data_IF_784097033113
#
_entry.id   IF_784097033113
#
_cell.length_a   1.000
_cell.length_b   1.000
_cell.length_c   1.000
_cell.angle_alpha   90.00
_cell.angle_beta   90.00
_cell.angle_gamma   90.00
#
_symmetry.space_group_name_H-M   'P 1'
#
loop_
_entity.id
_entity.type
_entity.pdbx_description
1 polymer ?
#
# COMPACT_ATOMS: atom_id res chain seq x y z
N UNK A 1 -42.60 -22.86 36.47
CA UNK A 1 -41.24 -23.97 36.69
C UNK A 1 -41.22 -24.06 35.45
N UNK A 2 -39.87 -23.34 34.52
CA UNK A 2 -39.45 -22.89 33.40
C UNK A 2 -38.56 -23.96 33.20
N UNK A 3 -38.26 -24.15 32.04
CA UNK A 3 -37.64 -25.56 31.56
C UNK A 3 -36.71 -25.86 31.71
N UNK A 4 -36.10 -26.59 32.58
CA UNK A 4 -34.42 -26.28 32.75
C UNK A 4 -33.30 -27.10 31.18
N UNK A 5 -34.54 -27.53 30.49
CA UNK A 5 -34.40 -28.62 29.35
C UNK A 5 -33.71 -27.90 28.02
N UNK A 6 -34.74 -26.68 27.99
CA UNK A 6 -34.45 -25.30 27.18
C UNK A 6 -33.27 -24.48 26.82
N UNK A 7 -33.14 -24.54 28.38
CA UNK A 7 -31.85 -23.68 28.64
C UNK A 7 -30.73 -24.90 28.41
N UNK A 8 -30.50 -25.85 28.45
CA UNK A 8 -29.43 -26.72 28.51
C UNK A 8 -29.33 -26.97 26.88
N UNK A 9 -29.98 -27.05 25.84
CA UNK A 9 -30.39 -26.82 24.62
C UNK A 9 -29.35 -25.99 23.93
N UNK A 10 -30.23 -24.63 24.47
CA UNK A 10 -29.68 -23.24 23.95
C UNK A 10 -28.15 -23.08 24.34
N UNK A 11 -27.89 -23.62 25.29
CA UNK A 11 -26.14 -23.50 25.53
C UNK A 11 -25.28 -24.12 24.61
N UNK A 12 -25.57 -24.91 24.83
CA UNK A 12 -24.99 -26.40 23.95
C UNK A 12 -25.19 -25.90 21.98
N UNK A 13 -25.90 -25.16 22.06
CA UNK A 13 -25.97 -24.49 20.63
C UNK A 13 -25.19 -23.46 20.38
N UNK A 14 -25.01 -22.31 21.94
CA UNK A 14 -24.02 -21.07 21.69
C UNK A 14 -22.69 -21.53 21.93
N UNK A 15 -22.63 -22.87 22.69
CA UNK A 15 -21.23 -23.22 22.52
C UNK A 15 -20.50 -23.97 20.90
N UNK A 16 -21.44 -24.44 20.23
CA UNK A 16 -20.78 -25.21 19.12
C UNK A 16 -20.10 -23.60 17.84
N UNK A 17 -20.80 -22.46 18.02
CA UNK A 17 -20.49 -21.41 17.30
C UNK A 17 -19.11 -20.50 17.91
N UNK A 18 -18.88 -21.04 18.75
CA UNK A 18 -17.44 -20.19 19.46
C UNK A 18 -16.15 -21.42 18.70
N UNK A 19 -16.32 -22.67 18.59
CA UNK A 19 -15.61 -23.81 18.05
C UNK A 19 -15.34 -24.01 16.88
N UNK A 20 -15.56 -22.70 15.67
CA UNK A 20 -15.31 -23.12 14.32
C UNK A 20 -14.09 -22.60 14.54
N UNK A 21 -13.04 -22.99 14.88
CA UNK A 21 -11.28 -23.49 14.17
C UNK A 21 -11.45 -22.94 12.52
N UNK A 22 -11.19 -21.80 12.71
CA UNK A 22 -10.96 -21.07 10.81
C UNK A 22 -9.21 -21.17 11.02
N UNK A 23 -8.44 -21.93 10.86
CA UNK A 23 -7.01 -22.11 11.05
C UNK A 23 -6.73 -20.83 10.03
N UNK A 24 -7.63 -21.05 8.49
CA UNK A 24 -7.25 -20.16 7.81
C UNK A 24 -7.10 -18.32 7.56
N UNK A 25 -7.58 -18.38 8.86
CA UNK A 25 -8.59 -16.90 8.88
C UNK A 25 -7.74 -16.29 10.21
N UNK A 26 -7.08 -17.16 11.20
CA UNK A 26 -6.13 -17.24 12.45
C UNK A 26 -5.04 -17.20 12.18
N UNK A 27 -4.65 -17.28 10.55
CA UNK A 27 -3.15 -17.22 10.45
C UNK A 27 -2.56 -15.73 10.48
N UNK A 28 -1.77 -15.18 10.47
CA UNK A 28 -0.52 -14.23 10.74
C UNK A 28 -0.75 -13.82 9.04
N UNK A 29 -1.07 -12.70 8.16
CA UNK A 29 -0.59 -12.75 6.75
C UNK A 29 0.01 -11.27 6.82
N UNK A 30 1.10 -11.77 5.97
CA UNK A 30 2.38 -10.73 5.84
C UNK A 30 1.54 -9.64 4.47
N UNK A 31 1.52 -8.73 4.60
CA UNK A 31 1.22 -7.31 3.29
C UNK A 31 2.52 -7.18 3.04
N UNK A 32 2.82 -7.00 1.65
CA UNK A 32 4.62 -6.43 1.19
C UNK A 32 3.42 -5.90 -0.19
N UNK A 33 4.34 -4.80 0.15
CA UNK A 33 3.84 -3.10 -0.78
C UNK A 33 6.09 -3.16 -1.52
N UNK A 34 5.60 -3.16 -2.68
CA UNK A 34 7.38 -3.19 -3.75
C UNK A 34 6.35 -2.24 -4.55
N UNK A 35 7.11 -0.96 -4.40
CA UNK A 35 6.94 0.11 -5.30
C UNK A 35 8.17 0.49 -5.84
N UNK A 36 8.67 0.49 -7.09
CA UNK A 36 9.66 1.36 -8.23
C UNK A 36 9.62 3.15 -8.09
N UNK A 37 9.13 3.65 -6.92
CA UNK A 37 8.71 5.14 -6.63
C UNK A 37 8.57 5.94 -7.70
N UNK A 38 10.51 5.85 -8.45
CA UNK A 38 11.40 7.19 -9.72
C UNK A 38 10.17 6.74 -10.87
N UNK A 39 9.88 5.33 -11.23
CA UNK A 39 9.16 4.21 -12.38
C UNK A 39 7.95 5.12 -12.45
N UNK A 40 7.20 5.12 -10.85
CA UNK A 40 6.11 5.37 -10.88
C UNK A 40 5.53 6.85 -11.46
N UNK A 41 6.20 7.96 -10.43
CA UNK A 41 6.10 8.70 -11.12
C UNK A 41 6.33 9.03 -12.35
N UNK A 42 7.51 8.78 -12.97
CA UNK A 42 8.02 8.61 -14.54
C UNK A 42 6.39 8.20 -15.51
N UNK A 43 5.88 7.31 -14.81
CA UNK A 43 4.50 6.45 -15.49
C UNK A 43 3.94 8.12 -15.26
N UNK A 44 3.24 8.43 -14.33
CA UNK A 44 2.57 9.22 -14.47
C UNK A 44 2.56 10.91 -14.61
N UNK A 45 3.82 11.49 -14.78
CA UNK A 45 4.07 12.66 -15.23
C UNK A 45 4.65 12.63 -16.52
N UNK A 46 4.58 11.43 -17.26
CA UNK A 46 4.59 11.85 -18.54
C UNK A 46 6.29 11.37 -19.24
N UNK A 47 7.35 10.47 -18.55
CA UNK A 47 8.59 10.36 -19.12
C UNK A 47 9.60 10.87 -17.92
N UNK A 48 9.21 11.83 -16.97
CA UNK A 48 9.96 12.66 -16.43
C UNK A 48 11.60 11.63 -15.38
N UNK A 49 12.63 11.62 -15.16
CA UNK A 49 13.09 11.62 -14.20
C UNK A 49 12.98 11.92 -12.67
N UNK A 50 13.28 10.83 -11.80
CA UNK A 50 12.72 11.45 -10.88
C UNK A 50 13.40 11.15 -9.79
N UNK A 51 14.04 11.69 -8.72
CA UNK A 51 14.67 11.19 -7.41
C UNK A 51 14.33 11.27 -6.17
N UNK A 52 14.18 9.67 -5.32
CA UNK A 52 13.55 10.00 -3.86
C UNK A 52 14.71 11.20 -3.18
N UNK A 53 14.60 12.31 -2.72
CA UNK A 53 15.67 12.59 -1.29
C UNK A 53 15.50 12.42 0.28
N UNK A 54 14.17 12.19 0.59
CA UNK A 54 13.47 12.26 1.90
C UNK A 54 12.33 11.04 1.75
N UNK A 55 12.02 10.48 2.99
CA UNK A 55 11.62 9.52 3.47
C UNK A 55 10.95 10.30 5.20
N UNK A 56 9.70 9.83 5.51
CA UNK A 56 9.10 10.01 6.63
C UNK A 56 8.03 8.88 6.80
N UNK A 57 8.68 8.15 7.83
CA UNK A 57 7.72 7.03 8.58
C UNK A 57 6.58 7.35 9.75
N UNK A 58 5.45 7.40 9.48
CA UNK A 58 4.47 6.67 10.62
C UNK A 58 3.96 6.12 10.75
N UNK A 59 2.72 6.48 12.08
CA UNK A 59 2.08 4.63 12.51
C UNK A 59 1.10 4.03 11.75
N UNK A 60 0.79 4.88 10.41
CA UNK A 60 0.16 4.13 9.52
C UNK A 60 0.28 4.07 8.20
N UNK A 61 1.43 5.10 7.87
CA UNK A 61 1.66 5.08 6.24
C UNK A 61 3.45 5.51 6.66
N UNK A 62 4.31 5.54 5.11
CA UNK A 62 5.37 6.14 5.10
C UNK A 62 5.50 6.57 3.83
N UNK A 63 6.04 8.24 3.61
CA UNK A 63 6.15 8.89 2.87
C UNK A 63 7.43 9.46 2.46
N UNK A 64 7.14 9.21 0.78
CA UNK A 64 8.82 9.98 0.11
C UNK A 64 8.47 11.10 -0.68
N UNK A 65 9.72 11.86 -0.51
CA UNK A 65 9.60 13.12 -0.96
C UNK A 65 10.44 12.65 -2.22
N UNK A 66 9.73 13.73 -3.74
CA UNK A 66 10.42 13.12 -4.86
C UNK A 66 10.77 14.63 -5.49
N UNK A 67 11.76 14.74 -6.07
CA UNK A 67 12.45 15.88 -6.91
C UNK A 67 12.77 15.41 -8.35
N UNK A 68 11.65 16.24 -9.47
CA UNK A 68 12.00 16.49 -10.76
C UNK A 68 13.65 16.18 -11.17
N UNK A 69 13.88 15.62 -11.69
CA UNK A 69 15.59 15.64 -12.41
C UNK A 69 15.52 16.46 -13.80
N UNK A 70 15.82 17.84 -14.05
CA UNK A 70 16.32 18.38 -15.43
C UNK A 70 17.06 17.65 -16.19
N UNK A 71 17.01 16.83 -17.05
CA UNK A 71 17.77 15.46 -18.15
C UNK A 71 19.02 16.64 -18.59
N UNK A 72 18.59 17.65 -18.69
CA UNK A 72 19.39 18.85 -19.74
C UNK A 72 20.29 19.52 -18.83
N UNK A 73 20.61 19.73 -17.50
CA UNK A 73 20.59 20.67 -16.31
C UNK A 73 22.14 20.89 -16.53
N UNK A 74 23.17 19.55 -17.02
CA UNK A 74 24.77 20.25 -17.57
C UNK A 74 24.72 20.54 -18.63
N UNK A 75 23.93 21.51 -19.65
CA UNK A 75 24.13 21.85 -20.96
C UNK A 75 23.39 23.49 -20.50
N UNK A 76 22.83 23.99 -19.36
CA UNK A 76 22.02 25.39 -19.70
C UNK A 76 21.85 25.85 -18.70
N UNK A 77 22.54 25.60 -17.67
CA UNK A 77 22.98 26.60 -16.22
C UNK A 77 22.68 27.83 -17.05
N UNK A 78 22.21 28.45 -17.83
CA UNK A 78 22.66 30.49 -17.87
C UNK A 78 20.41 30.92 -18.22
N UNK A 79 20.01 29.86 -18.40
CA UNK A 79 18.62 30.61 -18.42
C UNK A 79 17.18 29.90 -18.18
N UNK A 80 17.10 29.48 -16.82
CA UNK A 80 15.42 28.47 -16.17
C UNK A 80 15.92 28.97 -14.56
N UNK A 81 14.78 29.53 -14.44
CA UNK A 81 14.45 29.55 -13.20
C UNK A 81 13.05 28.66 -13.06
N UNK A 82 12.87 27.94 -13.38
CA UNK A 82 12.06 26.58 -13.48
C UNK A 82 12.21 26.17 -11.87
N UNK A 83 11.62 26.47 -10.96
CA UNK A 83 11.71 25.40 -10.01
C UNK A 83 11.35 23.86 -10.57
N UNK A 84 12.18 22.86 -9.46
CA UNK A 84 12.50 21.44 -10.48
C UNK A 84 10.62 21.40 -9.32
N UNK A 85 10.42 20.31 -9.95
CA UNK A 85 8.69 20.07 -9.74
C UNK A 85 8.87 18.97 -8.58
N UNK A 86 8.66 18.79 -6.87
CA UNK A 86 8.52 18.39 -6.11
C UNK A 86 6.85 17.71 -6.17
N UNK A 87 7.37 16.06 -5.34
CA UNK A 87 6.31 15.02 -5.17
C UNK A 87 6.21 14.54 -4.04
N UNK A 88 5.32 14.03 -3.62
CA UNK A 88 5.29 12.88 -2.28
C UNK A 88 4.45 12.45 -2.71
N UNK A 89 4.86 10.77 -2.31
CA UNK A 89 4.18 9.64 -2.62
C UNK A 89 4.36 8.81 -1.11
N UNK A 90 3.09 8.82 -0.61
CA UNK A 90 2.50 8.39 0.59
C UNK A 90 1.70 7.10 0.52
N UNK A 91 2.45 6.06 1.33
CA UNK A 91 2.18 4.39 1.27
C UNK A 91 1.45 4.22 2.24
N UNK A 92 -0.24 3.79 2.69
CA UNK A 92 -0.31 3.02 3.78
C UNK A 92 -0.13 1.73 3.69
N UNK A 93 -0.29 1.36 5.42
CA UNK A 93 -0.17 0.22 5.63
C UNK A 93 -1.24 -0.98 5.07
N UNK A 94 -2.66 -0.31 4.94
CA UNK A 94 -3.80 -1.00 4.17
C UNK A 94 -3.59 -0.95 2.93
N UNK A 95 -2.26 -0.87 1.99
CA UNK A 95 -2.15 -1.19 0.57
C UNK A 95 -3.05 0.23 0.03
N UNK A 96 -3.66 1.34 0.56
CA UNK A 96 -3.80 2.67 0.09
C UNK A 96 -2.57 3.24 -0.36
N UNK A 97 -2.72 4.33 -1.34
CA UNK A 97 -1.62 5.11 -1.88
C UNK A 97 -1.99 6.50 -2.70
N UNK A 98 -1.45 7.60 -2.23
CA UNK A 98 -1.94 8.89 -2.73
C UNK A 98 -0.09 9.69 -3.36
N UNK A 99 -0.31 9.71 -4.83
CA UNK A 99 1.12 10.23 -5.16
C UNK A 99 0.54 11.78 -5.56
N UNK A 100 1.45 12.88 -5.18
CA UNK A 100 0.99 13.74 -5.15
C UNK A 100 2.12 15.04 -5.92
N UNK A 101 1.33 15.07 -6.66
CA UNK A 101 2.70 16.49 -7.76
C UNK A 101 2.25 17.72 -7.47
N UNK A 102 3.16 18.57 -7.17
CA UNK A 102 2.71 20.10 -7.12
C UNK A 102 1.43 20.60 -6.30
N UNK A 103 1.20 19.65 -5.00
CA UNK A 103 0.05 19.71 -4.68
C UNK A 103 -1.56 18.86 -5.35
N UNK A 104 -1.47 18.67 -6.87
CA UNK A 104 -1.83 17.59 -7.84
C UNK A 104 -2.30 16.25 -7.23
N UNK A 105 -2.48 15.58 -6.84
CA UNK A 105 -2.93 14.34 -6.90
C UNK A 105 -3.16 13.37 -7.97
N UNK A 106 -2.25 12.93 -8.73
CA UNK A 106 -2.31 12.21 -9.80
C UNK A 106 -2.41 10.41 -9.77
N UNK A 107 -2.46 10.17 -8.25
CA UNK A 107 -2.85 8.74 -8.05
C UNK A 107 -3.61 8.91 -6.48
N UNK A 108 -4.56 8.50 -6.38
CA UNK A 108 -5.22 9.00 -4.88
C UNK A 108 -6.46 6.95 -5.35
N UNK A 109 -5.66 5.78 -4.34
CA UNK A 109 -6.44 4.63 -4.61
C UNK A 109 -5.44 3.31 -4.06
N UNK A 110 -6.18 2.61 -4.07
CA UNK A 110 -5.48 1.16 -3.52
C UNK A 110 -4.35 0.58 -4.49
N UNK A 111 -3.19 0.08 -4.35
CA UNK A 111 -2.44 -1.06 -4.63
C UNK A 111 -3.32 -2.10 -5.08
N UNK A 112 -3.60 -2.55 -6.46
CA UNK A 112 -4.48 -3.77 -6.64
C UNK A 112 -2.95 -4.76 -7.28
N UNK A 113 -3.54 -6.27 -7.50
CA UNK A 113 -2.80 -6.64 -7.98
C UNK A 113 -2.72 -6.64 -9.70
N UNK A 114 -1.49 -5.98 -10.42
CA UNK A 114 -1.32 -6.35 -11.64
C UNK A 114 -1.94 -4.91 -12.34
N UNK A 115 -2.30 -4.12 -11.76
CA UNK A 115 -2.77 -2.53 -12.51
C UNK A 115 -1.31 -1.91 -12.44
N UNK A 116 -0.29 -2.01 -11.93
CA UNK A 116 1.14 -0.90 -12.64
C UNK A 116 2.14 -1.73 -12.20
N UNK A 117 3.17 -1.90 -13.61
CA UNK A 117 4.31 -2.72 -13.35
C UNK A 117 4.91 -1.68 -12.43
N UNK A 118 5.02 -0.74 -12.10
CA UNK A 118 6.16 0.20 -10.87
C UNK A 118 5.36 0.00 -9.12
N UNK A 119 4.18 -0.58 -8.92
CA UNK A 119 3.65 -0.95 -7.91
C UNK A 119 2.62 -2.12 -7.76
N UNK A 120 3.20 -2.97 -6.49
CA UNK A 120 2.78 -4.23 -6.63
C UNK A 120 2.41 -4.52 -5.14
N UNK A 121 1.13 -5.89 -4.82
CA UNK A 121 0.96 -5.68 -3.46
C UNK A 121 0.73 -7.29 -3.84
N UNK A 122 1.23 -7.87 -2.60
CA UNK A 122 1.68 -9.06 -2.75
C UNK A 122 1.18 -9.64 -0.86
N UNK A 123 0.40 -10.68 -0.80
CA UNK A 123 0.32 -11.38 0.73
C UNK A 123 0.89 -12.46 0.93
N UNK A 124 1.14 -12.71 2.00
CA UNK A 124 1.82 -14.09 2.31
C UNK A 124 1.50 -14.63 3.72
N UNK A 125 1.41 -16.15 3.53
CA UNK A 125 1.19 -16.46 5.03
C UNK A 125 2.18 -16.53 6.04
N UNK A 126 2.63 -15.72 7.42
CA UNK A 126 3.11 -14.95 7.96
C UNK A 126 4.34 -16.53 8.19
N UNK A 127 3.83 -17.54 8.73
CA UNK A 127 4.38 -18.71 9.31
C UNK A 127 5.16 -19.42 7.90
N UNK A 128 4.46 -19.68 7.11
CA UNK A 128 5.25 -20.58 6.29
C UNK A 128 5.53 -20.26 4.44
N UNK A 129 5.70 -18.55 4.52
CA UNK A 129 6.22 -17.23 3.73
C UNK A 129 5.55 -17.76 1.89
N UNK A 130 4.33 -18.72 1.98
CA UNK A 130 3.67 -19.07 0.88
C UNK A 130 2.86 -17.97 0.32
N UNK A 131 2.85 -17.85 -1.02
CA UNK A 131 1.72 -16.58 -1.20
C UNK A 131 0.38 -16.82 -1.71
N UNK A 132 -0.13 -15.80 -1.01
CA UNK A 132 -1.65 -15.88 -1.26
C UNK A 132 -2.23 -15.36 -2.43
N UNK A 133 -2.66 -15.84 -3.21
CA UNK A 133 -3.31 -15.41 -4.09
C UNK A 133 -4.81 -15.10 -3.97
N UNK A 134 -4.97 -13.96 -3.93
CA UNK A 134 -6.38 -13.06 -3.43
C UNK A 134 -7.23 -13.36 -5.23
N UNK A 135 -8.45 -14.22 -5.44
CA UNK A 135 -9.31 -14.36 -6.77
C UNK A 135 -10.16 -13.18 -6.77
#
# INVERSE_FOLDING_TARGET
MTNQKETLMNTRELIELNNIDHPAWDEPIICRVEVDLPGWLKQLTGGKQWEVYGEDEAETCISFALREMDVHEHARAKNKTAASKLAEVTLYHNGYAVVDVDGTALFDGTLTNGTSDCAHLSYFHAESGEPITLN
#
